data_IF_181985027365
#
_entry.id   IF_181985027365
#
_cell.length_a   1.000
_cell.length_b   1.000
_cell.length_c   1.000
_cell.angle_alpha   90.00
_cell.angle_beta   90.00
_cell.angle_gamma   90.00
#
_symmetry.space_group_name_H-M   'P 1'
#
loop_
_entity.id
_entity.type
_entity.pdbx_description
1 polymer ?
#
# COMPACT_ATOMS: atom_id res chain seq x y z
N UNK A 1 0.48 0.25 -10.36
CA UNK A 1 0.51 1.23 -11.28
C UNK A 1 0.93 2.63 -9.80
N UNK A 2 2.01 2.81 -10.46
CA UNK A 2 3.07 4.10 -9.26
C UNK A 2 2.25 5.61 -9.74
N UNK A 3 1.41 6.32 -9.67
CA UNK A 3 0.86 7.32 -10.56
C UNK A 3 2.03 8.03 -10.87
N UNK A 4 2.69 8.63 -11.95
CA UNK A 4 3.47 9.36 -12.22
C UNK A 4 3.09 11.18 -12.14
N UNK A 5 3.81 11.73 -10.93
CA UNK A 5 3.49 13.33 -10.95
C UNK A 5 3.64 14.64 -12.22
N UNK A 6 5.03 13.86 -13.05
CA UNK A 6 5.29 14.27 -13.17
C UNK A 6 5.04 13.97 -14.86
N UNK A 7 4.38 13.03 -14.91
CA UNK A 7 3.69 12.92 -16.84
C UNK A 7 2.86 14.03 -16.90
N UNK A 8 2.81 14.05 -18.15
CA UNK A 8 2.22 14.87 -19.31
C UNK A 8 0.19 14.11 -18.69
N UNK A 9 0.12 13.10 -18.41
CA UNK A 9 -0.73 12.27 -18.37
C UNK A 9 -1.74 12.53 -16.98
N UNK A 10 -2.65 13.04 -17.41
CA UNK A 10 -3.80 12.87 -16.68
C UNK A 10 -4.06 11.57 -15.29
N UNK A 11 -4.11 11.29 -14.58
CA UNK A 11 -4.63 10.45 -13.93
C UNK A 11 -5.40 9.10 -14.53
N UNK A 12 -6.63 10.14 -14.86
CA UNK A 12 -7.48 8.83 -15.39
C UNK A 12 -6.87 8.00 -16.34
N UNK A 13 -5.91 9.22 -17.45
CA UNK A 13 -5.31 8.35 -18.37
C UNK A 13 -4.18 7.89 -18.43
N UNK A 14 -3.26 7.46 -16.84
CA UNK A 14 -3.00 6.16 -16.19
C UNK A 14 -3.17 5.14 -16.16
N UNK A 15 -4.92 6.00 -15.89
CA UNK A 15 -5.47 4.67 -14.93
C UNK A 15 -6.30 3.66 -16.25
N UNK A 16 -6.68 4.18 -17.58
CA UNK A 16 -6.98 3.44 -18.25
C UNK A 16 -5.91 3.20 -18.98
N UNK A 17 -4.46 3.34 -18.86
CA UNK A 17 -3.21 2.26 -19.02
C UNK A 17 -3.43 0.95 -19.07
N UNK A 18 -3.20 0.94 -17.24
CA UNK A 18 -3.62 0.12 -16.33
C UNK A 18 -4.85 -1.02 -17.07
N UNK A 19 -6.00 -0.28 -16.98
CA UNK A 19 -7.31 -0.88 -17.79
C UNK A 19 -6.52 -1.81 -18.82
N UNK A 20 -6.14 -1.47 -19.68
CA UNK A 20 -5.86 -1.80 -21.50
C UNK A 20 -4.28 -2.21 -21.69
N UNK A 21 -4.14 -2.37 -19.91
CA UNK A 21 -2.89 -3.66 -19.82
C UNK A 21 -3.49 -4.57 -19.58
N UNK A 22 -4.66 -4.49 -18.83
CA UNK A 22 -5.51 -6.36 -18.20
C UNK A 22 -6.33 -6.75 -18.86
N UNK A 23 -6.53 -5.56 -20.02
CA UNK A 23 -7.76 -6.37 -21.37
C UNK A 23 -6.88 -7.19 -21.81
N UNK A 24 -5.74 -7.06 -22.36
CA UNK A 24 -4.82 -7.73 -23.30
C UNK A 24 -4.70 -9.25 -22.95
N UNK A 25 -5.34 -9.34 -21.73
CA UNK A 25 -4.62 -11.16 -21.02
C UNK A 25 -5.90 -11.77 -20.37
N UNK A 26 -6.76 -10.53 -19.68
CA UNK A 26 -8.05 -10.90 -18.98
C UNK A 26 -9.38 -9.91 -20.14
N UNK A 27 -10.70 -11.03 -20.37
CA UNK A 27 -11.37 -9.86 -20.62
C UNK A 27 -12.17 -9.12 -20.21
N UNK A 28 -11.94 -8.16 -19.45
CA UNK A 28 -12.10 -6.74 -18.41
C UNK A 28 -13.61 -6.06 -19.07
N UNK A 29 -14.37 -6.02 -18.58
CA UNK A 29 -15.99 -5.69 -18.55
C UNK A 29 -16.17 -4.64 -18.10
N UNK A 30 -15.33 -4.20 -17.06
CA UNK A 30 -15.36 -3.13 -15.72
C UNK A 30 -14.34 -3.44 -14.65
N UNK A 31 -13.90 -2.99 -14.46
CA UNK A 31 -12.76 -2.73 -13.44
C UNK A 31 -13.85 -2.11 -12.15
N UNK A 32 -14.47 -3.16 -11.34
CA UNK A 32 -15.65 -2.71 -10.20
C UNK A 32 -13.98 -2.58 -8.96
N UNK A 33 -14.07 -1.82 -8.17
CA UNK A 33 -13.80 -2.40 -6.60
C UNK A 33 -14.76 -2.25 -5.75
N UNK A 34 -15.20 -3.71 -5.94
CA UNK A 34 -16.10 -4.57 -5.12
C UNK A 34 -16.29 -4.81 -3.55
N UNK A 35 -16.20 -3.48 -3.09
CA UNK A 35 -16.51 -2.88 -1.15
C UNK A 35 -17.17 -4.25 -0.76
N UNK A 36 -16.99 -5.41 -1.13
CA UNK A 36 -17.61 -6.08 0.05
C UNK A 36 -16.20 -7.01 0.66
N UNK A 37 -15.97 -6.06 1.89
CA UNK A 37 -14.68 -6.47 2.92
C UNK A 37 -13.38 -6.47 2.55
N UNK A 38 -13.30 -5.73 1.72
CA UNK A 38 -11.49 -5.16 1.05
C UNK A 38 -11.66 -3.72 1.11
N UNK A 39 -10.90 -2.91 2.51
CA UNK A 39 -10.95 -1.71 2.43
C UNK A 39 -9.41 -1.37 1.24
N UNK A 40 -10.06 0.02 0.75
CA UNK A 40 -8.69 0.86 -0.11
C UNK A 40 -7.93 1.37 0.63
N UNK A 41 -6.67 1.23 0.14
CA UNK A 41 -5.61 1.56 0.62
C UNK A 41 -5.00 2.78 -0.20
N UNK A 42 -4.39 3.55 -0.09
CA UNK A 42 -3.37 4.48 -0.63
C UNK A 42 -2.51 4.85 0.10
N UNK A 43 -1.23 4.76 -0.66
CA UNK A 43 0.14 5.16 -0.86
C UNK A 43 0.95 6.51 -1.37
N UNK A 44 0.88 7.31 -0.05
CA UNK A 44 1.20 8.64 -0.33
C UNK A 44 1.54 8.91 1.34
N UNK A 45 2.50 10.35 1.28
CA UNK A 45 3.15 10.66 2.15
C UNK A 45 1.77 12.48 2.24
N UNK A 46 2.19 13.24 3.28
CA UNK A 46 1.52 14.69 3.25
C UNK A 46 2.67 15.54 2.06
N UNK A 47 3.33 15.55 2.14
CA UNK A 47 4.02 16.34 0.70
C UNK A 47 3.65 15.94 -0.73
N UNK A 48 3.51 14.28 -0.99
CA UNK A 48 3.03 13.89 -1.95
C UNK A 48 1.99 14.01 -2.45
N UNK A 49 1.12 13.91 -1.59
CA UNK A 49 -0.62 14.35 -1.31
C UNK A 49 -0.51 15.43 -1.88
N UNK A 50 0.15 16.77 -1.04
CA UNK A 50 -0.05 18.18 -1.59
C UNK A 50 0.29 18.48 -2.45
N UNK A 51 1.50 17.57 -3.38
CA UNK A 51 1.82 17.58 -4.97
C UNK A 51 0.89 17.18 -5.68
N UNK A 52 0.37 16.42 -5.59
CA UNK A 52 -0.28 15.55 -6.85
C UNK A 52 -1.97 15.54 -6.73
N UNK A 53 -2.66 15.67 -5.28
CA UNK A 53 -4.07 16.14 -4.91
C UNK A 53 -4.75 17.78 -4.96
N UNK A 54 -3.26 18.84 -4.61
CA UNK A 54 -3.22 19.84 -4.26
C UNK A 54 -4.41 19.50 -2.70
N UNK A 55 -3.96 19.34 -1.91
CA UNK A 55 -4.67 18.77 -0.52
C UNK A 55 -6.03 18.72 -0.55
N UNK A 56 -6.28 17.65 -1.78
CA UNK A 56 -7.56 17.07 -1.69
C UNK A 56 -8.63 16.36 -0.30
N UNK A 57 -9.60 16.56 0.39
CA UNK A 57 -9.81 15.73 1.41
C UNK A 57 -10.85 15.08 1.17
N UNK A 58 -11.04 14.47 0.44
CA UNK A 58 -12.42 13.24 -0.07
C UNK A 58 -11.42 11.72 -0.32
N UNK A 59 -10.57 11.72 0.86
CA UNK A 59 -10.12 10.38 0.71
C UNK A 59 -10.81 9.71 2.06
N UNK A 60 -11.41 10.01 2.35
CA UNK A 60 -12.42 9.28 3.73
C UNK A 60 -13.17 7.97 3.09
N UNK A 61 -12.87 6.97 4.31
CA UNK A 61 -12.79 5.36 3.57
C UNK A 61 -11.94 5.00 3.03
N UNK A 62 -10.83 5.18 3.14
CA UNK A 62 -9.53 4.54 2.45
C UNK A 62 -8.50 4.32 3.91
N UNK A 63 -8.17 3.46 3.56
CA UNK A 63 -6.30 3.08 4.69
C UNK A 63 -5.83 4.08 3.96
N UNK A 64 -4.71 4.05 4.79
CA UNK A 64 -3.30 4.95 4.26
C UNK A 64 -2.05 3.66 4.22
N UNK A 65 -1.52 3.96 3.39
CA UNK A 65 -0.03 3.30 3.37
C UNK A 65 0.74 4.54 3.11
N UNK A 66 1.68 4.74 4.72
CA UNK A 66 2.52 6.33 4.44
C UNK A 66 3.69 5.66 4.35
N UNK A 67 4.45 6.76 3.22
CA UNK A 67 5.90 6.12 3.15
C UNK A 67 6.68 7.45 3.56
N UNK A 68 7.60 7.26 4.37
CA UNK A 68 9.15 8.60 4.76
C UNK A 68 10.13 7.29 4.73
N UNK A 69 11.20 7.79 3.95
CA UNK A 69 12.43 7.29 3.61
C UNK A 69 13.43 8.07 3.99
N UNK A 70 14.38 8.37 4.50
CA UNK A 70 15.63 9.27 4.36
C UNK A 70 16.70 9.15 2.88
N UNK A 71 16.78 7.87 2.12
CA UNK A 71 17.47 7.34 1.37
C UNK A 71 17.03 5.73 0.35
N UNK A 72 18.05 5.70 -0.28
CA UNK A 72 18.09 3.75 -0.86
C UNK A 72 18.91 3.22 -0.25
N UNK A 73 18.44 1.88 0.58
CA UNK A 73 19.11 0.74 1.18
C UNK A 73 19.14 1.38 2.85
N UNK A 74 19.67 0.32 3.22
CA UNK A 74 19.87 -0.08 4.84
C UNK A 74 19.96 1.89 5.13
N UNK A 75 21.07 2.75 4.91
CA UNK A 75 21.34 3.41 5.24
C UNK A 75 20.38 4.81 5.55
N UNK A 76 19.49 4.47 4.54
CA UNK A 76 18.16 5.20 4.07
C UNK A 76 16.61 4.94 5.09
N UNK A 77 17.08 3.92 5.69
CA UNK A 77 15.68 3.59 6.52
C UNK A 77 15.51 4.85 7.24
N UNK A 78 14.11 5.14 6.95
CA UNK A 78 13.66 6.28 8.69
C UNK A 78 13.26 5.02 10.02
N UNK A 79 12.77 5.46 11.32
CA UNK A 79 12.71 4.44 12.02
C UNK A 79 12.11 4.05 11.82
N UNK A 80 11.52 2.67 12.53
CA UNK A 80 10.28 1.36 11.96
C UNK A 80 9.13 1.57 13.25
N UNK A 81 8.61 2.52 13.24
CA UNK A 81 7.17 3.52 13.99
C UNK A 81 7.16 4.60 13.11
N UNK A 82 5.53 4.90 13.68
CA UNK A 82 4.57 5.86 13.06
C UNK A 82 4.98 7.21 13.29
N UNK A 83 5.99 7.29 14.79
CA UNK A 83 6.67 8.68 15.61
C UNK A 83 6.62 9.98 14.55
N UNK A 84 6.81 9.60 13.14
CA UNK A 84 7.06 10.99 11.76
C UNK A 84 5.62 11.41 11.21
N UNK A 85 5.09 10.62 11.81
CA UNK A 85 3.62 10.80 10.92
C UNK A 85 2.80 11.91 10.95
N UNK A 86 2.55 12.71 9.88
CA UNK A 86 2.06 13.83 9.59
C UNK A 86 0.54 13.87 9.59
N UNK A 87 0.13 14.36 10.13
CA UNK A 87 -1.64 13.87 9.52
C UNK A 87 -2.12 15.41 8.30
N UNK A 88 -2.64 14.63 7.25
CA UNK A 88 -3.21 15.22 6.09
C UNK A 88 -4.72 14.47 5.84
N UNK A 89 -4.94 15.14 5.19
CA UNK A 89 -6.47 14.90 4.26
C UNK A 89 -7.74 14.89 5.52
N UNK A 90 -7.62 13.08 5.40
CA UNK A 90 -9.02 12.67 6.38
C UNK A 90 -8.37 11.36 7.51
N UNK A 91 -6.84 11.16 6.83
CA UNK A 91 -6.04 9.78 7.69
C UNK A 91 -5.13 11.00 9.27
N UNK A 92 -5.27 11.04 10.51
CA UNK A 92 -5.26 11.00 11.68
C UNK A 92 -4.20 10.17 11.89
N UNK A 93 -4.19 8.78 11.25
CA UNK A 93 -2.91 7.81 11.41
C UNK A 93 -2.89 6.94 10.25
N UNK A 94 -1.85 6.28 9.76
CA UNK A 94 -1.50 5.31 8.87
C UNK A 94 -1.88 4.21 9.32
N UNK A 95 -2.22 3.37 8.28
CA UNK A 95 -2.41 1.42 8.60
C UNK A 95 -1.20 1.04 8.46
N UNK A 96 -0.34 1.50 7.27
CA UNK A 96 1.34 0.34 6.68
C UNK A 96 1.86 2.11 6.84
N UNK A 97 3.43 1.69 6.85
CA UNK A 97 4.20 2.40 6.52
C UNK A 97 5.56 1.83 6.28
N UNK A 98 5.95 2.49 4.93
CA UNK A 98 6.77 2.05 4.49
C UNK A 98 8.26 3.35 4.68
N UNK A 99 8.86 2.09 5.71
CA UNK A 99 10.64 2.67 6.19
C UNK A 99 11.83 2.71 5.60
N UNK A 100 11.37 1.86 4.53
CA UNK A 100 13.15 1.69 3.78
C UNK A 100 12.09 1.06 2.31
N UNK A 101 13.25 1.34 1.88
CA UNK A 101 13.45 1.27 0.58
C UNK A 101 14.75 0.87 -0.20
N UNK A 102 14.51 -0.24 -1.50
CA UNK A 102 15.87 -0.86 -1.93
C UNK A 102 16.89 -1.47 -1.21
N UNK A 103 16.08 -2.09 -0.30
CA UNK A 103 17.45 -2.72 0.85
C UNK A 103 17.47 -4.13 0.21
N UNK A 104 18.67 -4.70 0.51
CA UNK A 104 19.01 -6.01 -0.25
C UNK A 104 18.88 -6.96 1.26
N UNK A 105 17.80 -7.60 0.95
CA UNK A 105 17.23 -9.16 1.96
C UNK A 105 17.15 -10.86 1.17
N UNK A 106 18.52 -11.16 1.82
CA UNK A 106 18.67 -12.25 1.16
C UNK A 106 19.14 -12.62 0.18
N UNK A 107 19.59 -11.50 -0.81
CA UNK A 107 20.03 -11.55 -2.14
C UNK A 107 18.96 -10.49 -3.58
N UNK A 108 17.75 -10.50 -2.48
CA UNK A 108 16.81 -9.75 -3.31
C UNK A 108 16.48 -8.22 -2.79
N UNK A 109 16.21 -7.15 -3.57
CA UNK A 109 15.47 -5.81 -3.37
C UNK A 109 14.73 -5.92 -2.83
N UNK A 110 14.16 -5.48 -1.50
CA UNK A 110 13.37 -5.31 -1.35
C UNK A 110 12.54 -3.89 -0.60
N UNK A 111 11.38 -3.61 -0.49
CA UNK A 111 10.82 -2.16 0.41
C UNK A 111 10.87 -3.44 1.79
N UNK A 112 10.88 -2.38 3.02
CA UNK A 112 10.09 -2.82 4.07
C UNK A 112 9.70 -1.84 4.82
N UNK A 113 8.40 -2.57 5.66
CA UNK A 113 7.24 -2.07 5.81
C UNK A 113 7.35 -2.80 7.10
N UNK A 114 6.24 -1.53 8.45
CA UNK A 114 5.59 -1.81 9.57
C UNK A 114 3.98 -1.85 9.10
N UNK A 115 3.15 -2.49 9.96
CA UNK A 115 1.71 -2.23 9.94
C UNK A 115 0.89 -2.04 11.18
N UNK A 116 -0.11 -1.14 11.39
CA UNK A 116 -0.94 -1.27 12.68
C UNK A 116 -1.67 -2.90 12.83
N UNK A 117 -0.99 -3.60 13.34
CA UNK A 117 -2.15 -4.39 13.98
C UNK A 117 -3.06 -4.47 14.34
N UNK A 118 -3.78 -3.60 15.15
CA UNK A 118 -4.95 -3.31 15.35
C UNK A 118 -5.64 -3.39 14.38
N UNK A 119 -5.45 -2.42 13.25
CA UNK A 119 -6.13 -2.22 12.26
C UNK A 119 -6.33 -3.33 11.40
N UNK A 120 -5.89 -4.21 11.62
CA UNK A 120 -6.03 -5.70 11.17
C UNK A 120 -7.00 -6.43 11.04
N UNK A 121 -8.09 -6.47 10.83
CA UNK A 121 -9.44 -7.52 10.27
C UNK A 121 -8.96 -9.02 10.42
N UNK A 122 -7.92 -8.83 9.74
CA UNK A 122 -7.23 -10.00 9.28
C UNK A 122 -7.17 -11.18 10.55
N UNK A 123 -7.59 -12.64 10.74
CA UNK A 123 -7.62 -13.50 11.56
C UNK A 123 -5.96 -14.20 10.81
N UNK A 124 -5.25 -14.97 11.89
CA UNK A 124 -4.12 -15.45 11.47
C UNK A 124 -4.85 -16.48 10.49
N UNK A 125 -4.47 -17.16 9.67
CA UNK A 125 -4.84 -18.07 8.77
C UNK A 125 -4.47 -19.12 9.77
N UNK A 126 -5.84 -19.87 9.75
CA UNK A 126 -5.50 -21.03 10.71
C UNK A 126 -5.33 -22.34 9.68
N UNK A 127 -4.01 -23.55 10.11
CA UNK A 127 -3.76 -24.41 9.27
C UNK A 127 -4.73 -25.37 9.13
N UNK A 128 -5.82 -24.65 9.24
CA UNK A 128 -7.18 -25.56 7.87
C UNK A 128 -7.54 -24.86 6.99
N UNK A 129 -6.93 -23.53 6.52
CA UNK A 129 -7.42 -22.90 5.64
C UNK A 129 -6.14 -23.40 4.15
N UNK A 130 -5.00 -23.75 5.03
CA UNK A 130 -4.17 -24.04 4.01
C UNK A 130 -4.26 -25.59 3.63
N UNK A 131 -4.89 -26.28 4.54
CA UNK A 131 -5.60 -27.59 3.92
C UNK A 131 -6.51 -27.53 2.52
N UNK A 132 -7.45 -27.08 3.02
CA UNK A 132 -8.36 -26.67 2.11
C UNK A 132 -8.02 -25.92 0.56
N UNK A 133 -7.28 -25.67 0.26
CA UNK A 133 -6.95 -24.89 -0.59
C UNK A 133 -7.63 -23.90 -0.88
N UNK A 134 -7.83 -23.61 -0.17
CA UNK A 134 -8.43 -21.59 0.06
C UNK A 134 -8.30 -20.61 -0.08
N UNK A 135 -7.67 -20.01 -0.94
CA UNK A 135 -7.05 -18.68 -1.16
C UNK A 135 -7.50 -17.82 -0.42
N UNK A 136 -6.89 -17.69 0.73
CA UNK A 136 -7.41 -16.59 1.77
C UNK A 136 -6.44 -15.43 0.94
N UNK A 137 -6.95 -14.18 0.74
CA UNK A 137 -6.20 -13.33 0.27
C UNK A 137 -6.25 -11.87 1.67
N UNK A 138 -4.87 -11.75 2.34
CA UNK A 138 -5.12 -10.61 3.37
C UNK A 138 -4.88 -11.85 4.79
N UNK A 139 -3.72 -12.01 4.98
CA UNK A 139 -3.32 -12.45 5.95
C UNK A 139 -1.82 -12.70 6.56
N UNK A 140 -1.52 -12.74 8.54
CA UNK A 140 0.16 -12.35 7.94
C UNK A 140 0.66 -13.54 8.69
N UNK A 141 1.64 -14.53 8.51
CA UNK A 141 2.73 -15.08 8.58
C UNK A 141 3.30 -14.52 9.46
N UNK A 142 3.09 -14.41 10.78
CA UNK A 142 4.10 -14.67 12.25
C UNK A 142 5.47 -15.37 11.95
N UNK A 143 6.06 -14.90 12.06
CA UNK A 143 7.43 -15.42 12.29
C UNK A 143 7.80 -16.38 13.36
N UNK A 144 8.24 -17.38 13.45
CA UNK A 144 8.41 -17.89 15.14
C UNK A 144 10.34 -17.80 14.77
N UNK A 145 10.52 -16.82 16.27
CA UNK A 145 12.04 -16.10 16.25
C UNK A 145 12.98 -17.95 15.95
N UNK A 146 13.40 -17.12 15.27
CA UNK A 146 15.09 -18.22 15.39
C UNK A 146 15.93 -17.99 15.93
#
# INVERSE_FOLDING_TARGET
MVPDPQSSKSGEQQFMELYNGLRTTFSVKAIWLQLNGVAIGIYSNWYDWKQITNNWTGASGSLLWYWNVLGAGVLGESEADFSDFHPFATWSSAAVKQFGQQVQVCGVNVNRDIFDASLSTATEAQAGDIANRRVVVGGFIQGKNL
#
